data_IF_518623342350
#
_entry.id   IF_518623342350
#
_cell.length_a   1.000
_cell.length_b   1.000
_cell.length_c   1.000
_cell.angle_alpha   90.00
_cell.angle_beta   90.00
_cell.angle_gamma   90.00
#
_symmetry.space_group_name_H-M   'P 1'
#
loop_
_entity.id
_entity.type
_entity.pdbx_description
1 polymer ?
#
# COMPACT_ATOMS: atom_id res chain seq x y z
N UNK A 1 45.88 49.23 27.86
CA UNK A 1 44.26 49.13 29.04
C UNK A 1 44.98 47.60 29.56
N UNK A 2 44.94 47.09 30.50
CA UNK A 2 44.95 45.81 31.03
C UNK A 2 43.53 45.38 31.07
N UNK A 3 43.63 43.72 30.78
CA UNK A 3 42.38 43.09 30.79
C UNK A 3 42.28 42.82 32.34
N UNK A 4 41.21 42.79 32.58
CA UNK A 4 40.46 42.30 34.13
C UNK A 4 39.49 41.60 34.09
N UNK A 5 39.51 41.17 35.03
CA UNK A 5 38.20 39.39 35.38
C UNK A 5 37.00 40.23 35.05
N UNK A 6 36.97 41.64 35.32
CA UNK A 6 35.50 42.64 34.78
C UNK A 6 35.42 43.12 33.88
N UNK A 7 36.63 43.18 32.85
CA UNK A 7 36.45 43.82 30.99
C UNK A 7 36.73 42.63 30.60
N UNK A 8 36.69 41.42 30.90
CA UNK A 8 37.03 40.13 30.07
C UNK A 8 35.64 39.43 29.24
N UNK A 9 35.62 39.79 28.06
CA UNK A 9 34.34 39.31 27.17
C UNK A 9 34.59 37.59 26.48
N UNK A 10 34.53 36.76 27.57
CA UNK A 10 34.38 35.45 27.13
C UNK A 10 33.17 35.00 27.14
N UNK A 11 33.04 33.80 26.19
CA UNK A 11 32.02 33.30 26.68
C UNK A 11 31.61 32.56 28.02
N UNK A 12 30.07 32.86 28.14
CA UNK A 12 29.79 32.97 30.16
C UNK A 12 31.02 33.20 31.39
N UNK A 13 31.71 34.73 30.90
CA UNK A 13 33.22 34.91 31.46
C UNK A 13 34.08 33.52 31.70
N UNK A 14 33.92 32.56 30.48
CA UNK A 14 35.32 31.79 30.39
C UNK A 14 35.95 32.34 29.76
N UNK A 15 37.26 32.02 29.97
CA UNK A 15 38.40 32.52 29.08
C UNK A 15 38.56 31.92 27.24
N UNK A 16 38.86 32.23 26.25
CA UNK A 16 38.60 31.82 24.96
C UNK A 16 40.03 30.98 24.73
N UNK A 17 39.35 29.56 24.74
CA UNK A 17 40.81 28.87 24.92
C UNK A 17 39.78 27.99 24.00
N UNK A 18 41.11 26.63 23.45
CA UNK A 18 40.65 25.58 22.41
C UNK A 18 39.33 24.75 23.13
N UNK A 19 39.88 24.60 24.11
CA UNK A 19 38.51 23.97 25.35
C UNK A 19 37.26 24.47 25.65
N UNK A 20 37.37 26.15 25.68
CA UNK A 20 36.43 26.68 26.43
C UNK A 20 35.29 27.44 25.32
N UNK A 21 36.06 26.80 23.72
CA UNK A 21 35.39 27.38 22.96
C UNK A 21 34.13 26.65 22.56
N UNK A 22 32.55 27.39 22.42
CA UNK A 22 31.77 26.11 21.66
C UNK A 22 32.16 25.46 20.36
N UNK A 23 32.43 24.66 20.38
CA UNK A 23 32.45 23.74 19.48
C UNK A 23 30.96 23.53 19.43
N UNK A 24 30.69 24.21 17.81
CA UNK A 24 29.29 23.98 17.02
C UNK A 24 29.49 22.62 16.56
N UNK A 25 28.63 21.59 17.41
CA UNK A 25 28.10 20.29 16.97
C UNK A 25 27.07 20.25 15.87
N UNK A 26 27.17 20.06 14.42
CA UNK A 26 26.37 19.96 13.21
C UNK A 26 25.73 18.46 13.45
N UNK A 27 24.85 18.01 13.81
CA UNK A 27 23.95 17.20 13.96
C UNK A 27 23.03 17.45 12.77
N UNK A 28 23.06 16.61 11.81
CA UNK A 28 21.92 16.41 10.88
C UNK A 28 20.56 16.11 11.34
N UNK A 29 19.73 17.21 11.65
CA UNK A 29 18.47 17.13 12.07
C UNK A 29 17.90 16.06 11.46
N UNK A 30 17.69 14.78 11.33
CA UNK A 30 17.06 13.60 10.79
C UNK A 30 15.29 14.10 11.29
N UNK A 31 14.69 14.56 12.28
CA UNK A 31 13.74 15.18 12.18
C UNK A 31 13.33 16.50 12.12
N UNK A 32 13.59 17.25 10.62
CA UNK A 32 13.16 18.20 9.95
C UNK A 32 11.60 17.42 9.74
N UNK A 33 10.69 18.30 9.55
CA UNK A 33 9.45 17.79 9.11
C UNK A 33 9.86 18.29 7.75
N UNK A 34 10.73 18.12 6.83
CA UNK A 34 11.04 18.05 5.51
C UNK A 34 12.16 16.92 5.40
N UNK A 35 12.73 16.24 5.87
CA UNK A 35 13.35 14.78 5.88
C UNK A 35 12.34 13.69 6.18
N UNK A 36 11.54 13.97 6.86
CA UNK A 36 10.07 12.91 6.83
C UNK A 36 9.22 12.80 6.01
N UNK A 37 9.02 13.85 5.07
CA UNK A 37 8.31 14.61 4.04
C UNK A 37 9.52 13.16 2.82
N UNK A 38 10.30 13.69 2.35
CA UNK A 38 11.38 12.79 1.92
C UNK A 38 11.51 11.25 2.14
N UNK A 39 11.66 11.17 3.23
CA UNK A 39 11.33 10.06 3.72
C UNK A 39 9.96 8.58 3.07
N UNK A 40 8.85 9.54 3.53
CA UNK A 40 7.37 8.96 2.89
C UNK A 40 7.70 8.96 1.99
N UNK A 41 8.11 10.34 0.83
CA UNK A 41 7.96 10.20 -0.58
C UNK A 41 8.94 8.74 -1.30
N UNK A 42 9.45 8.54 -1.11
CA UNK A 42 11.56 7.93 -0.88
C UNK A 42 10.80 6.22 -0.97
N UNK A 43 9.62 6.03 0.36
CA UNK A 43 8.89 4.74 0.63
C UNK A 43 7.92 4.65 0.01
N UNK A 44 7.34 5.38 -1.05
CA UNK A 44 5.69 5.77 -1.89
C UNK A 44 6.31 4.99 -3.72
N UNK A 45 7.65 5.73 -3.74
CA UNK A 45 8.14 5.51 -4.63
C UNK A 45 9.08 4.45 -4.80
N UNK A 46 9.64 3.45 -3.85
CA UNK A 46 9.66 2.36 -3.83
C UNK A 46 9.08 1.38 -4.86
N UNK A 47 9.89 0.95 -5.71
CA UNK A 47 9.76 -0.05 -6.51
C UNK A 47 9.29 -0.96 -6.55
N UNK A 48 10.53 -1.23 -5.00
CA UNK A 48 10.37 -2.84 -3.85
C UNK A 48 8.87 -3.13 -3.36
N UNK A 49 8.29 -1.77 -2.97
CA UNK A 49 7.15 -2.17 -2.04
C UNK A 49 6.11 -1.93 -2.96
N UNK A 50 5.39 -1.79 -4.30
CA UNK A 50 4.76 -1.57 -5.43
C UNK A 50 4.61 -3.30 -5.50
N UNK A 51 6.15 -3.74 -6.21
CA UNK A 51 6.37 -4.91 -6.73
C UNK A 51 6.00 -6.18 -5.44
N UNK A 52 6.26 -6.00 -4.38
CA UNK A 52 5.62 -7.00 -3.03
C UNK A 52 4.10 -6.81 -3.24
N UNK A 53 3.54 -5.76 -3.04
CA UNK A 53 2.16 -5.55 -3.08
C UNK A 53 1.81 -5.73 -4.47
N UNK A 54 1.79 -5.97 -5.41
CA UNK A 54 1.37 -6.26 -7.11
C UNK A 54 2.02 -8.07 -6.89
N UNK A 55 3.19 -8.76 -6.33
CA UNK A 55 2.98 -9.82 -5.66
C UNK A 55 1.64 -10.82 -4.78
N UNK A 56 1.36 -10.04 -3.92
CA UNK A 56 0.75 -10.01 -2.97
C UNK A 56 -0.77 -9.72 -3.74
N UNK A 57 -1.19 -9.13 -4.27
CA UNK A 57 -2.38 -9.01 -4.70
C UNK A 57 -2.38 -9.85 -6.30
N UNK A 58 -1.61 -10.67 -6.26
CA UNK A 58 -1.14 -11.80 -7.62
C UNK A 58 -1.84 -12.90 -6.71
N UNK A 59 -1.32 -13.02 -5.78
CA UNK A 59 -1.86 -14.18 -4.98
C UNK A 59 -3.49 -14.04 -4.51
N UNK A 60 -3.68 -12.86 -4.21
CA UNK A 60 -5.49 -12.63 -3.81
C UNK A 60 -5.80 -12.87 -5.55
N UNK A 61 -6.02 -13.94 -5.97
CA UNK A 61 -6.38 -14.19 -7.09
C UNK A 61 -7.75 -13.40 -7.59
N UNK A 62 -7.91 -12.65 -8.72
CA UNK A 62 -8.61 -12.00 -9.01
C UNK A 62 -10.23 -12.35 -8.56
N UNK A 63 -10.80 -12.10 -7.32
CA UNK A 63 -11.90 -12.48 -7.25
C UNK A 63 -12.87 -12.14 -8.25
N UNK A 64 -13.01 -12.88 -9.67
CA UNK A 64 -14.05 -13.04 -10.83
C UNK A 64 -14.92 -12.19 -9.98
N UNK A 65 -14.92 -11.17 -10.59
CA UNK A 65 -15.80 -10.25 -9.71
C UNK A 65 -17.55 -11.00 -10.03
N UNK A 66 -18.01 -11.94 -8.75
CA UNK A 66 -18.77 -12.90 -9.26
C UNK A 66 -20.06 -12.66 -9.43
N UNK A 67 -20.35 -11.53 -8.98
CA UNK A 67 -21.83 -10.64 -9.22
C UNK A 67 -21.22 -9.16 -10.27
N UNK A 68 -20.26 -9.26 -11.29
CA UNK A 68 -21.29 -8.82 -12.74
C UNK A 68 -22.32 -8.62 -13.21
N UNK A 69 -22.99 -7.58 -13.28
CA UNK A 69 -24.30 -8.05 -14.14
C UNK A 69 -24.44 -9.16 -15.28
N UNK A 70 -23.46 -9.26 -16.26
CA UNK A 70 -22.99 -9.90 -17.14
C UNK A 70 -22.99 -11.27 -16.99
N UNK A 71 -22.20 -11.70 -16.24
CA UNK A 71 -21.68 -12.79 -15.29
C UNK A 71 -23.36 -13.45 -14.72
N UNK A 72 -24.25 -13.07 -14.11
CA UNK A 72 -25.39 -13.62 -13.91
C UNK A 72 -26.51 -13.46 -14.90
N UNK A 73 -26.50 -12.58 -15.64
CA UNK A 73 -27.25 -12.97 -17.01
C UNK A 73 -26.84 -14.34 -18.11
N UNK A 74 -25.30 -14.69 -17.74
CA UNK A 74 -25.25 -15.91 -18.50
C UNK A 74 -25.36 -17.06 -17.70
N UNK A 75 -25.52 -16.89 -16.42
CA UNK A 75 -25.35 -17.81 -15.62
C UNK A 75 -27.03 -18.19 -15.53
N UNK A 76 -28.30 -17.11 -15.86
CA UNK A 76 -29.57 -17.68 -15.94
C UNK A 76 -29.57 -18.04 -17.17
N UNK A 77 -29.46 -17.28 -18.57
CA UNK A 77 -29.95 -17.87 -19.50
C UNK A 77 -28.96 -19.45 -19.79
N UNK A 78 -28.16 -20.03 -19.01
CA UNK A 78 -27.66 -21.27 -19.09
C UNK A 78 -28.59 -22.06 -18.30
N UNK A 79 -29.04 -21.95 -16.93
CA UNK A 79 -29.92 -22.37 -16.88
C UNK A 79 -31.40 -22.62 -17.43
N UNK A 80 -32.21 -21.61 -17.52
CA UNK A 80 -32.83 -21.67 -18.41
C UNK A 80 -32.55 -22.91 -19.83
N UNK A 81 -31.68 -22.98 -20.35
CA UNK A 81 -31.50 -23.88 -20.92
C UNK A 81 -31.43 -25.22 -20.93
N UNK A 82 -30.68 -25.34 -19.84
CA UNK A 82 -30.75 -26.76 -18.87
C UNK A 82 -32.14 -27.11 -18.45
N UNK A 83 -32.64 -26.33 -18.11
CA UNK A 83 -34.06 -26.78 -17.47
C UNK A 83 -34.98 -27.15 -18.88
N UNK A 84 -34.80 -26.59 -19.65
CA UNK A 84 -35.32 -26.77 -21.23
C UNK A 84 -35.22 -28.07 -21.59
N UNK A 85 -33.99 -28.86 -22.08
CA UNK A 85 -33.06 -29.56 -22.22
C UNK A 85 -33.64 -30.54 -21.44
N UNK A 86 -33.80 -30.32 -20.06
CA UNK A 86 -33.99 -31.51 -19.14
C UNK A 86 -35.66 -32.05 -19.32
N UNK A 87 -36.26 -31.16 -19.47
CA UNK A 87 -37.95 -31.07 -19.57
C UNK A 87 -38.05 -31.63 -21.35
N UNK A 88 -37.15 -31.22 -22.24
CA UNK A 88 -37.60 -32.40 -23.73
C UNK A 88 -37.14 -33.57 -23.15
N UNK A 89 -36.13 -33.83 -23.03
CA UNK A 89 -35.90 -35.32 -22.55
C UNK A 89 -36.66 -36.35 -21.48
N UNK A 90 -37.21 -35.44 -20.26
CA UNK A 90 -38.27 -36.21 -19.90
C UNK A 90 -39.76 -36.09 -20.79
N UNK A 91 -40.14 -35.41 -21.49
CA UNK A 91 -41.16 -35.21 -22.70
C UNK A 91 -41.16 -36.72 -23.17
N UNK A 92 -39.42 -36.42 -23.82
CA UNK A 92 -39.49 -37.69 -24.91
C UNK A 92 -39.85 -39.27 -24.13
N UNK A 93 -38.79 -39.21 -23.00
CA UNK A 93 -39.14 -40.46 -22.53
C UNK A 93 -40.44 -40.98 -22.04
N UNK A 94 -41.25 -39.75 -21.72
CA UNK A 94 -42.63 -40.03 -21.54
C UNK A 94 -43.40 -40.67 -22.30
N UNK A 95 -43.43 -40.11 -23.69
CA UNK A 95 -44.00 -40.55 -25.10
C UNK A 95 -43.14 -42.24 -25.13
N UNK A 96 -42.55 -41.88 -25.22
CA UNK A 96 -41.62 -43.90 -25.62
C UNK A 96 -42.42 -44.65 -24.65
N UNK A 97 -43.02 -44.11 -23.60
CA UNK A 97 -43.39 -45.29 -22.24
C UNK A 97 -45.12 -45.29 -22.66
N UNK A 98 -45.30 -44.32 -23.27
CA UNK A 98 -46.93 -44.48 -23.75
C UNK A 98 -46.90 -45.38 -25.28
N UNK A 99 -46.09 -44.85 -25.65
CA UNK A 99 -46.63 -46.08 -27.17
C UNK A 99 -45.61 -47.13 -27.22
N UNK A 100 -45.50 -47.93 -26.30
CA UNK A 100 -44.87 -49.68 -25.71
C UNK A 100 -45.74 -50.11 -25.26
#
# INVERSE_FOLDING_TARGET
MALNMNNYKGYEKKPYCNAHYPKQSFTTVADTPENLRLKQQSELQSQVKYKRDFEESKGRGFSIVTDTPELQRLKRTQEQISNVRVQFISGMTALMCVSG
#
